data_IF_830620761418
#
_entry.id   IF_830620761418
#
_cell.length_a   1.000
_cell.length_b   1.000
_cell.length_c   1.000
_cell.angle_alpha   90.00
_cell.angle_beta   90.00
_cell.angle_gamma   90.00
#
_symmetry.space_group_name_H-M   'P 1'
#
loop_
_entity.id
_entity.type
_entity.pdbx_description
1 polymer ?
#
# COMPACT_ATOMS: atom_id res chain seq x y z
N UNK A 1 23.96 -21.11 -25.51
CA UNK A 1 23.98 -19.85 -24.89
C UNK A 1 24.53 -18.75 -24.26
N UNK A 2 25.05 -17.93 -24.79
CA UNK A 2 26.00 -17.12 -24.04
C UNK A 2 26.17 -16.96 -22.40
N UNK A 3 26.56 -17.03 -21.39
CA UNK A 3 27.03 -16.29 -20.44
C UNK A 3 27.01 -15.06 -20.45
N UNK A 4 25.31 -14.78 -19.81
CA UNK A 4 25.57 -13.08 -19.64
C UNK A 4 25.88 -12.75 -18.34
N UNK A 5 27.18 -11.73 -18.75
CA UNK A 5 28.33 -10.95 -17.80
C UNK A 5 27.22 -10.50 -16.59
N UNK A 6 27.53 -10.24 -15.50
CA UNK A 6 26.95 -10.01 -14.28
C UNK A 6 26.79 -8.69 -14.46
N UNK A 7 25.65 -8.19 -13.87
CA UNK A 7 25.85 -6.55 -13.56
C UNK A 7 26.26 -6.34 -12.60
N UNK A 8 27.39 -5.51 -12.14
CA UNK A 8 28.15 -5.08 -11.16
C UNK A 8 26.65 -4.60 -9.96
N UNK A 9 26.77 -5.28 -8.51
CA UNK A 9 25.98 -4.48 -7.51
C UNK A 9 25.91 -3.02 -7.63
N UNK A 10 26.98 -2.58 -8.06
CA UNK A 10 26.78 -0.64 -7.73
C UNK A 10 26.34 -0.57 -9.05
N UNK A 11 25.67 -0.71 -10.46
CA UNK A 11 25.36 -0.47 -11.69
C UNK A 11 23.82 -0.83 -10.49
N UNK A 12 23.55 -1.88 -9.93
CA UNK A 12 21.76 -1.97 -9.22
C UNK A 12 21.43 -0.61 -8.41
N UNK A 13 22.66 -0.64 -7.39
CA UNK A 13 22.48 0.40 -6.20
C UNK A 13 22.27 1.50 -7.02
N UNK A 14 22.81 2.16 -8.27
CA UNK A 14 22.65 3.41 -8.75
C UNK A 14 21.12 3.65 -9.04
N UNK A 15 20.75 2.74 -9.29
CA UNK A 15 19.12 2.51 -10.60
C UNK A 15 18.25 2.44 -9.62
N UNK A 16 17.98 1.65 -8.25
CA UNK A 16 17.26 1.36 -7.52
C UNK A 16 17.40 2.53 -6.44
N UNK A 17 18.47 2.92 -5.84
CA UNK A 17 18.92 3.56 -4.41
C UNK A 17 18.50 2.53 -3.65
N UNK A 18 18.77 0.94 -3.95
CA UNK A 18 18.52 0.43 -2.97
C UNK A 18 19.72 -1.38 -3.05
N UNK A 19 20.37 -2.16 -1.98
CA UNK A 19 21.16 -2.69 -2.05
C UNK A 19 20.29 -4.17 -2.92
N UNK A 20 21.17 -4.74 -3.31
CA UNK A 20 20.75 -6.34 -4.28
C UNK A 20 20.80 -7.08 -2.97
N UNK A 21 19.48 -7.88 -3.03
CA UNK A 21 18.99 -8.88 -2.04
C UNK A 21 18.54 -10.00 -2.49
N UNK A 22 19.76 -11.42 -2.38
CA UNK A 22 19.19 -12.67 -2.85
C UNK A 22 18.40 -13.41 -2.39
N UNK A 23 17.86 -14.37 -3.09
CA UNK A 23 17.07 -15.47 -2.16
C UNK A 23 15.46 -14.87 -2.23
N UNK A 24 14.98 -14.01 -3.25
CA UNK A 24 13.85 -13.79 -2.90
C UNK A 24 13.45 -14.47 -4.04
N UNK A 25 11.77 -14.46 -3.69
CA UNK A 25 10.90 -15.44 -4.76
C UNK A 25 9.73 -14.81 -5.51
N UNK A 26 9.49 -14.56 -6.29
CA UNK A 26 8.64 -13.70 -7.00
C UNK A 26 7.43 -14.26 -7.71
N UNK A 27 6.17 -14.05 -7.67
CA UNK A 27 5.12 -13.87 -8.07
C UNK A 27 4.25 -13.11 -8.66
N UNK A 28 3.97 -13.42 -9.97
CA UNK A 28 3.01 -12.83 -10.92
C UNK A 28 1.79 -12.42 -10.45
N UNK A 29 1.00 -11.48 -10.12
CA UNK A 29 -0.67 -11.64 -10.36
C UNK A 29 -0.92 -10.94 -11.32
N UNK A 30 -2.17 -11.39 -12.28
CA UNK A 30 -2.02 -11.16 -13.48
C UNK A 30 -3.53 -10.45 -13.58
N UNK A 31 -4.25 -10.10 -12.66
CA UNK A 31 -5.28 -9.03 -12.39
C UNK A 31 -5.50 -8.59 -11.09
N UNK A 32 -6.46 -7.75 -11.00
CA UNK A 32 -7.44 -7.34 -10.02
C UNK A 32 -7.73 -8.36 -8.91
N UNK A 33 -8.54 -9.57 -9.21
CA UNK A 33 -8.72 -11.02 -8.44
C UNK A 33 -7.64 -11.45 -7.48
N UNK A 34 -6.34 -11.63 -8.90
CA UNK A 34 -5.44 -12.35 -7.92
C UNK A 34 -4.95 -11.77 -7.24
N UNK A 35 -4.32 -10.19 -7.16
CA UNK A 35 -4.06 -9.20 -5.90
C UNK A 35 -5.15 -8.72 -4.77
N UNK A 36 -6.32 -8.44 -5.17
CA UNK A 36 -6.87 -8.62 -4.27
C UNK A 36 -7.39 -9.79 -3.26
N UNK A 37 -6.74 -11.05 -3.61
CA UNK A 37 -6.91 -12.19 -2.80
C UNK A 37 -5.58 -12.23 -2.05
N UNK A 38 -4.03 -11.93 -2.94
CA UNK A 38 -2.89 -11.74 -2.17
C UNK A 38 -2.84 -10.66 -1.12
N UNK A 39 -3.87 -9.65 -1.03
CA UNK A 39 -3.68 -8.62 -0.06
C UNK A 39 -4.65 -8.86 1.16
N UNK A 40 -5.85 -9.41 0.89
CA UNK A 40 -6.31 -9.89 1.64
C UNK A 40 -5.75 -11.24 2.72
N UNK A 41 -5.01 -11.93 2.01
CA UNK A 41 -4.20 -13.03 2.67
C UNK A 41 -2.85 -12.25 3.60
N UNK A 42 -2.55 -11.75 3.05
CA UNK A 42 -1.53 -10.44 3.50
C UNK A 42 -1.68 -9.73 4.76
N UNK A 43 -2.94 -8.90 4.64
CA UNK A 43 -3.64 -7.88 5.34
C UNK A 43 -4.17 -9.17 7.01
N UNK A 44 -4.13 -10.51 6.50
CA UNK A 44 -4.71 -11.66 7.75
C UNK A 44 -3.46 -12.26 8.44
N UNK A 45 -2.52 -12.45 7.73
CA UNK A 45 -1.33 -13.09 8.27
C UNK A 45 -0.51 -11.17 8.86
N UNK A 46 -0.74 -10.29 8.79
CA UNK A 46 0.03 -9.10 9.76
C UNK A 46 -0.33 -9.85 10.93
N UNK A 47 1.08 -9.29 11.69
CA UNK A 47 0.85 -9.33 13.33
C UNK A 47 1.66 -7.96 14.19
N UNK A 48 2.34 -7.28 13.50
CA UNK A 48 3.38 -6.05 13.87
C UNK A 48 2.43 -4.53 13.06
N UNK A 49 2.76 -4.45 11.86
CA UNK A 49 2.44 -3.17 11.24
C UNK A 49 1.83 -3.49 9.80
N UNK A 50 0.96 -2.91 9.05
CA UNK A 50 0.39 -2.77 8.23
C UNK A 50 0.70 -1.06 7.24
N UNK A 51 1.92 -1.08 6.03
CA UNK A 51 1.86 -0.17 5.49
C UNK A 51 1.26 -0.38 4.16
N UNK A 52 0.13 0.02 3.75
CA UNK A 52 -0.20 0.18 2.71
C UNK A 52 -0.33 1.85 2.16
N UNK A 53 -0.16 1.81 0.78
CA UNK A 53 0.12 3.07 -0.13
C UNK A 53 -1.02 2.65 -1.27
N UNK A 54 -1.54 3.44 -1.71
CA UNK A 54 -2.48 3.28 -2.72
C UNK A 54 -2.77 4.49 -3.54
N UNK A 55 -2.73 4.91 -4.77
CA UNK A 55 -3.63 5.83 -5.51
C UNK A 55 -4.49 6.10 -5.34
N UNK A 56 -5.76 5.06 -5.67
CA UNK A 56 -6.92 5.19 -5.34
C UNK A 56 -7.44 4.35 -4.39
N UNK A 57 -8.34 4.85 -3.29
CA UNK A 57 -9.44 4.18 -2.68
C UNK A 57 -10.73 4.96 -2.42
N UNK A 58 -11.95 4.18 -2.69
CA UNK A 58 -13.41 5.23 -2.87
C UNK A 58 -14.25 4.26 -1.94
N UNK A 59 -15.00 5.29 -1.51
CA UNK A 59 -15.87 4.46 -0.76
C UNK A 59 -17.08 3.67 -1.63
N UNK A 60 -16.54 2.72 -2.42
CA UNK A 60 -17.55 1.61 -2.91
C UNK A 60 -17.54 0.46 -1.69
N UNK A 61 -17.72 -0.79 -3.42
CA UNK A 61 -17.79 -1.90 -2.60
C UNK A 61 -15.97 -2.57 -1.91
N UNK A 62 -15.49 -2.43 -2.84
CA UNK A 62 -13.71 -2.76 -2.85
C UNK A 62 -13.14 -1.94 -1.83
N UNK A 63 -13.49 -0.56 -1.74
CA UNK A 63 -12.88 0.30 -0.70
C UNK A 63 -13.27 -0.02 0.61
N UNK A 64 -14.51 -0.11 0.62
CA UNK A 64 -14.92 -0.49 2.28
C UNK A 64 -14.50 -1.85 2.68
N UNK A 65 -14.50 -2.65 1.63
CA UNK A 65 -13.86 -4.58 1.86
C UNK A 65 -12.59 -3.80 2.37
N UNK A 66 -11.61 -3.44 1.92
CA UNK A 66 -10.42 -3.01 2.63
C UNK A 66 -10.00 -2.40 3.58
N UNK A 67 -10.93 -1.23 3.65
CA UNK A 67 -11.20 -0.54 5.05
C UNK A 67 -11.45 -1.02 5.81
N UNK A 68 -12.29 -1.83 6.08
CA UNK A 68 -12.92 -3.08 7.11
C UNK A 68 -11.81 -4.32 7.76
N UNK A 69 -10.84 -4.76 6.53
CA UNK A 69 -9.92 -5.50 6.76
C UNK A 69 -8.96 -4.31 7.74
N UNK A 70 -8.48 -3.63 6.79
CA UNK A 70 -7.57 -2.71 7.86
C UNK A 70 -7.71 -1.95 9.16
N UNK A 71 -8.72 -1.70 9.14
CA UNK A 71 -9.49 -1.10 10.94
C UNK A 71 -9.76 -2.52 11.63
N UNK A 72 -9.95 -3.36 11.57
CA UNK A 72 -9.77 -4.61 11.88
C UNK A 72 -8.41 -5.25 12.52
N UNK A 73 -7.52 -4.83 11.83
CA UNK A 73 -6.29 -4.90 12.28
C UNK A 73 -5.91 -3.89 12.93
N UNK A 74 -6.20 -2.56 12.67
CA UNK A 74 -6.10 -2.01 13.81
C UNK A 74 -6.72 -1.98 15.29
N UNK A 75 -7.73 -2.87 14.81
CA UNK A 75 -8.72 -2.19 16.63
C UNK A 75 -7.38 -3.79 17.19
N UNK A 76 -7.02 -4.72 16.74
CA UNK A 76 -6.56 -5.86 17.04
C UNK A 76 -5.04 -5.74 17.46
N UNK A 77 -4.67 -4.64 17.55
CA UNK A 77 -3.56 -3.84 18.10
C UNK A 77 -2.03 -3.65 16.70
N UNK A 78 -2.53 -4.15 15.17
CA UNK A 78 -1.37 -4.08 14.53
C UNK A 78 -1.35 -2.86 14.47
N UNK A 79 -0.48 -1.76 14.14
CA UNK A 79 -0.09 -0.37 13.55
C UNK A 79 -0.34 -0.53 11.93
N UNK A 80 -1.30 0.34 12.14
CA UNK A 80 -1.58 0.57 10.29
C UNK A 80 -1.67 1.81 9.92
N UNK A 81 -0.84 1.98 8.98
CA UNK A 81 -0.33 3.21 8.10
C UNK A 81 -1.06 3.30 6.70
N UNK A 82 -1.72 4.07 6.35
CA UNK A 82 -2.40 3.90 5.10
C UNK A 82 -2.06 5.32 4.36
N UNK A 83 -1.29 5.29 3.61
CA UNK A 83 -0.78 6.45 2.48
C UNK A 83 -1.48 6.41 1.18
N UNK A 84 -2.45 7.87 1.05
CA UNK A 84 -3.05 7.48 -0.13
C UNK A 84 -2.57 9.45 -1.14
N UNK A 85 -2.70 9.19 -2.19
CA UNK A 85 -3.01 10.46 -2.88
C UNK A 85 -3.77 11.02 -2.98
N UNK A 86 -3.74 12.42 -3.04
CA UNK A 86 -4.62 13.30 -2.52
C UNK A 86 -5.73 13.40 -3.06
N UNK A 87 -5.34 14.23 -4.96
CA UNK A 87 -6.04 13.88 -6.23
C UNK A 87 -7.25 12.42 -6.36
N UNK A 88 -6.34 11.42 -6.12
CA UNK A 88 -7.03 10.29 -6.31
C UNK A 88 -7.76 9.61 -5.16
N UNK A 89 -8.03 9.95 -3.97
CA UNK A 89 -8.59 9.78 -2.57
C UNK A 89 -9.41 10.42 -1.61
N UNK A 90 -9.02 11.61 -2.12
CA UNK A 90 -9.90 12.67 -0.93
C UNK A 90 -11.14 13.60 -1.70
N UNK A 91 -11.30 13.96 -3.39
CA UNK A 91 -12.42 14.03 -3.68
C UNK A 91 -13.76 12.84 -3.77
N UNK A 92 -13.24 11.91 -3.62
CA UNK A 92 -14.46 10.62 -4.14
C UNK A 92 -14.30 9.63 -2.75
N UNK A 93 -13.93 10.18 -1.72
CA UNK A 93 -14.30 9.11 -0.67
C UNK A 93 -14.83 9.62 0.38
N UNK A 94 -16.18 9.30 1.25
CA UNK A 94 -17.14 10.26 2.05
C UNK A 94 -15.90 10.24 3.07
N UNK A 95 -16.12 11.56 4.02
CA UNK A 95 -15.82 11.89 4.85
C UNK A 95 -16.16 10.73 5.99
N UNK A 96 -17.27 10.42 6.31
CA UNK A 96 -17.36 9.46 6.99
C UNK A 96 -16.49 7.91 7.11
N UNK A 97 -16.25 7.67 5.86
CA UNK A 97 -15.09 6.87 5.64
C UNK A 97 -13.61 6.70 6.35
N UNK A 98 -13.50 7.86 5.83
CA UNK A 98 -11.68 8.59 6.30
C UNK A 98 -12.28 8.59 7.93
N UNK A 99 -13.24 9.06 8.60
CA UNK A 99 -13.54 8.87 9.96
C UNK A 99 -13.59 7.52 10.91
N UNK A 100 -13.78 6.79 10.11
CA UNK A 100 -13.98 5.66 10.64
C UNK A 100 -13.21 4.58 10.87
N UNK A 101 -12.17 4.72 9.62
CA UNK A 101 -10.45 4.28 9.59
C UNK A 101 -9.98 5.13 10.65
N UNK A 102 -10.13 6.40 11.13
CA UNK A 102 -9.41 6.76 11.78
C UNK A 102 -9.53 6.60 13.28
N UNK A 103 -11.16 6.24 13.60
CA UNK A 103 -11.55 6.07 14.71
C UNK A 103 -11.23 4.48 14.95
N UNK A 104 -11.04 3.61 14.50
CA UNK A 104 -10.63 2.27 14.29
C UNK A 104 -8.77 2.29 14.37
N UNK A 105 -8.43 2.92 14.67
CA UNK A 105 -6.83 3.27 15.22
C UNK A 105 -5.92 3.63 13.90
N UNK A 106 -6.32 3.27 12.55
CA UNK A 106 -5.78 3.47 10.96
C UNK A 106 -4.74 5.20 11.06
N UNK A 107 -3.54 5.00 10.79
CA UNK A 107 -2.93 6.37 10.69
C UNK A 107 -3.21 6.64 9.56
N UNK A 108 -4.12 8.11 8.96
CA UNK A 108 -3.90 8.13 7.84
C UNK A 108 -2.79 9.38 7.13
N UNK A 109 -2.24 9.52 6.05
CA UNK A 109 -1.91 10.19 5.54
C UNK A 109 -1.90 10.46 4.43
N UNK A 110 -2.04 11.78 3.74
CA UNK A 110 -2.22 12.42 1.87
C UNK A 110 -0.93 12.71 1.30
N UNK A 111 -0.23 12.08 0.78
CA UNK A 111 0.43 12.33 -0.37
C UNK A 111 0.19 13.79 -1.28
N UNK A 112 0.72 14.50 -1.65
CA UNK A 112 0.80 16.19 -2.43
C UNK A 112 -0.79 16.82 -2.12
N UNK A 113 -1.24 16.69 -0.96
CA UNK A 113 -2.22 17.54 -1.06
C UNK A 113 -2.03 18.71 -1.59
N UNK A 114 -3.06 19.76 -2.19
CA UNK A 114 -2.34 21.03 -3.23
C UNK A 114 -1.56 22.21 -2.33
N UNK A 115 -1.35 22.93 -2.09
CA UNK A 115 -0.51 24.05 -1.49
C UNK A 115 -0.43 25.01 -2.47
N UNK A 116 -0.83 26.09 -1.75
CA UNK A 116 -0.94 27.41 -3.08
C UNK A 116 0.30 27.98 -3.26
N UNK A 117 1.13 27.66 -2.64
CA UNK A 117 2.82 27.96 -3.08
C UNK A 117 3.74 26.72 -3.54
N UNK A 118 2.90 25.62 -3.68
CA UNK A 118 3.64 24.40 -4.74
C UNK A 118 2.32 23.93 -5.61
N UNK A 119 2.02 24.62 -6.78
CA UNK A 119 1.36 23.77 -7.51
C UNK A 119 1.31 22.78 -8.57
#
# INVERSE_FOLDING_TARGET
>A
MPARTPIPEEVFYRVSGAPLVAGNRVRILKDGAENYAAWREAIAAARRWIHFETFLIHDDEVGREFAGLLAAKARAGVTVRLLCDWLGSVRRTSRRFWRSLREAGVQIRFFNPPHFVSP
#
